data_IF_557581254522
#
_entry.id   IF_557581254522
#
_cell.length_a   1.000
_cell.length_b   1.000
_cell.length_c   1.000
_cell.angle_alpha   90.00
_cell.angle_beta   90.00
_cell.angle_gamma   90.00
#
_symmetry.space_group_name_H-M   'P 1'
#
loop_
_entity.id
_entity.type
_entity.pdbx_description
1 polymer ?
#
# COMPACT_ATOMS: atom_id res chain seq x y z
N UNK A 1 3.32 -20.61 2.26
CA UNK A 1 2.07 -21.33 1.69
C UNK A 1 1.88 -21.70 0.22
N UNK A 2 2.76 -20.63 -0.97
CA UNK A 2 2.64 -21.72 -2.25
C UNK A 2 3.52 -22.72 -1.93
N UNK A 3 4.41 -22.67 -1.62
CA UNK A 3 4.92 -24.32 -1.67
C UNK A 3 4.69 -25.47 -1.00
N UNK A 4 3.47 -25.11 -0.01
CA UNK A 4 2.94 -26.23 0.46
C UNK A 4 1.84 -26.62 -0.58
N UNK A 5 1.31 -25.90 -1.61
CA UNK A 5 0.23 -25.99 -2.16
C UNK A 5 0.87 -26.26 -3.48
N UNK A 6 1.95 -26.02 -3.98
CA UNK A 6 2.62 -26.57 -4.87
C UNK A 6 3.23 -28.35 -4.57
N UNK A 7 3.42 -29.01 -3.58
CA UNK A 7 3.63 -29.96 -2.86
C UNK A 7 2.23 -30.71 -3.31
N UNK A 8 1.29 -30.14 -3.27
CA UNK A 8 -0.21 -31.04 -3.07
C UNK A 8 -0.25 -31.88 -1.99
N UNK A 9 -1.74 -32.26 -1.58
CA UNK A 9 -2.52 -32.69 -0.45
C UNK A 9 -2.18 -33.97 -0.41
N UNK A 10 -1.60 -34.77 -1.24
CA UNK A 10 -1.00 -36.05 -1.15
C UNK A 10 0.51 -36.33 -0.96
N UNK A 11 0.95 -35.12 -0.76
CA UNK A 11 2.50 -35.12 -0.31
C UNK A 11 2.29 -34.74 0.97
N UNK A 12 1.32 -34.11 2.06
CA UNK A 12 1.09 -33.48 3.08
C UNK A 12 1.19 -32.15 3.04
N UNK A 13 0.78 -30.97 1.51
CA UNK A 13 0.64 -29.83 0.76
C UNK A 13 -0.55 -29.82 1.01
N UNK A 14 -1.45 -29.01 -0.07
CA UNK A 14 -2.45 -28.47 -0.22
C UNK A 14 -2.83 -28.76 -1.23
N UNK A 15 -4.13 -28.48 -1.67
CA UNK A 15 -4.56 -28.28 -3.09
C UNK A 15 -4.72 -27.08 -3.60
N UNK A 16 -5.26 -26.27 -2.36
CA UNK A 16 -5.40 -24.81 -3.05
C UNK A 16 -4.32 -23.54 -1.93
N UNK A 17 -4.78 -22.55 -2.29
CA UNK A 17 -4.22 -21.33 -1.68
C UNK A 17 -5.29 -21.19 -0.47
N UNK A 18 -6.49 -21.20 -0.77
CA UNK A 18 -7.61 -20.75 0.49
C UNK A 18 -7.33 -22.00 1.98
N UNK A 19 -7.00 -23.11 0.96
CA UNK A 19 -6.83 -23.92 2.64
C UNK A 19 -5.24 -23.97 3.21
N UNK A 20 -4.55 -23.43 2.36
CA UNK A 20 -3.38 -23.14 2.75
C UNK A 20 -3.47 -21.96 3.86
N UNK A 21 -4.05 -20.63 3.03
CA UNK A 21 -3.95 -19.65 3.72
C UNK A 21 -4.83 -19.69 5.45
N UNK A 22 -5.48 -20.72 5.74
CA UNK A 22 -6.65 -21.19 6.11
C UNK A 22 -5.52 -21.90 7.51
N UNK A 23 -4.81 -22.90 7.74
CA UNK A 23 -4.40 -23.43 8.00
C UNK A 23 -2.68 -23.17 8.45
N UNK A 24 -2.26 -21.90 7.44
CA UNK A 24 -0.79 -21.41 7.74
C UNK A 24 -0.58 -19.82 8.33
N UNK A 25 -1.87 -18.88 7.50
CA UNK A 25 -1.44 -17.62 7.85
C UNK A 25 -1.68 -17.52 9.58
N UNK A 26 -1.00 -16.39 10.06
CA UNK A 26 -1.22 -16.15 11.31
C UNK A 26 -1.04 -14.54 11.24
N UNK A 27 -2.27 -13.79 12.13
CA UNK A 27 -2.33 -12.48 12.26
C UNK A 27 -2.09 -12.53 13.73
N UNK A 28 -1.66 -11.16 13.61
CA UNK A 28 -1.81 -10.53 15.12
C UNK A 28 -3.74 -10.23 15.84
N UNK A 29 -3.70 -11.02 17.06
CA UNK A 29 -5.17 -10.83 17.32
C UNK A 29 -5.46 -9.32 17.61
N UNK A 30 -4.71 -8.40 18.03
CA UNK A 30 -4.50 -6.97 17.89
C UNK A 30 -4.90 -6.79 16.46
N UNK A 31 -6.57 -6.02 16.32
CA UNK A 31 -6.65 -5.08 15.40
C UNK A 31 -6.73 -3.56 15.37
N UNK A 32 -6.90 -2.81 14.37
CA UNK A 32 -6.78 -1.38 14.23
C UNK A 32 -8.12 -1.12 13.76
N UNK A 33 -8.86 -0.50 14.29
CA UNK A 33 -10.50 0.01 14.02
C UNK A 33 -10.29 1.28 13.52
N UNK A 34 -10.67 1.86 12.71
CA UNK A 34 -10.77 3.32 12.44
C UNK A 34 -11.81 3.57 13.44
N UNK A 35 -11.32 4.66 14.06
CA UNK A 35 -12.25 5.69 15.08
C UNK A 35 -12.90 7.15 14.07
N UNK A 36 -14.26 6.35 13.99
CA UNK A 36 -15.33 7.32 12.82
C UNK A 36 -14.77 8.58 12.49
N UNK A 37 -15.04 9.48 14.02
CA UNK A 37 -14.82 10.84 14.20
C UNK A 37 -13.45 11.55 13.32
N UNK A 38 -12.38 10.67 13.46
CA UNK A 38 -11.01 10.49 12.97
C UNK A 38 -10.74 10.11 11.34
N UNK A 39 -11.74 9.26 10.97
CA UNK A 39 -11.74 8.92 9.56
C UNK A 39 -12.33 10.32 8.55
N UNK A 40 -13.55 10.65 8.96
CA UNK A 40 -13.84 11.92 8.59
C UNK A 40 -13.05 13.56 8.64
N UNK A 41 -12.39 13.38 9.73
CA UNK A 41 -10.85 14.45 9.53
C UNK A 41 -9.94 13.91 8.39
N UNK A 42 -9.54 12.75 8.80
CA UNK A 42 -7.95 12.77 7.71
C UNK A 42 -9.14 12.63 5.90
N UNK A 43 -10.41 11.92 5.76
CA UNK A 43 -11.09 12.46 4.14
C UNK A 43 -10.53 13.78 3.54
N UNK A 44 -10.55 14.55 4.59
CA UNK A 44 -10.28 15.94 4.10
C UNK A 44 -9.30 16.55 3.99
N UNK A 45 -8.63 16.02 5.15
CA UNK A 45 -6.68 16.06 4.97
C UNK A 45 -6.27 15.34 3.33
N UNK A 46 -6.65 14.03 3.40
CA UNK A 46 -6.87 13.12 2.21
C UNK A 46 -7.10 14.27 0.78
N UNK A 47 -8.05 14.85 0.77
CA UNK A 47 -8.65 15.68 -0.19
C UNK A 47 -7.56 16.82 -0.57
N UNK A 48 -7.42 17.60 0.10
CA UNK A 48 -6.11 18.68 0.40
C UNK A 48 -5.14 17.79 -0.23
N UNK A 49 -4.28 16.98 0.65
CA UNK A 49 -3.07 16.30 -0.07
C UNK A 49 -3.35 15.70 -1.59
N UNK A 50 -4.61 15.31 -1.90
CA UNK A 50 -4.52 14.65 -3.17
C UNK A 50 -4.28 16.45 -4.44
N UNK A 51 -5.18 16.90 -3.93
CA UNK A 51 -5.36 18.52 -4.94
C UNK A 51 -3.24 18.91 -4.91
N UNK A 52 -2.66 18.55 -3.96
CA UNK A 52 -1.30 18.96 -3.65
C UNK A 52 -0.23 18.29 -4.82
N UNK A 53 -0.68 16.87 -4.36
CA UNK A 53 -0.15 15.62 -4.91
C UNK A 53 -0.35 15.48 -6.29
N UNK A 54 -1.46 16.05 -7.03
CA UNK A 54 -1.62 16.22 -8.34
C UNK A 54 -1.27 17.65 -9.04
N UNK A 55 -1.34 18.35 -8.47
CA UNK A 55 -0.82 19.74 -8.75
C UNK A 55 0.93 19.59 -8.95
N UNK A 56 1.41 19.52 -7.97
CA UNK A 56 3.01 18.81 -8.14
C UNK A 56 3.57 17.65 -9.14
N UNK A 57 2.35 16.80 -9.33
CA UNK A 57 3.34 15.48 -9.49
C UNK A 57 2.19 15.00 -10.70
N UNK A 58 1.41 16.14 -11.22
CA UNK A 58 0.67 15.05 -12.88
C UNK A 58 0.47 16.73 -13.85
N UNK A 59 1.68 17.35 -13.51
CA UNK A 59 2.11 18.39 -14.85
C UNK A 59 1.43 19.64 -14.41
N UNK A 60 -0.11 20.06 -13.77
CA UNK A 60 0.18 21.38 -13.49
C UNK A 60 0.83 22.29 -12.91
N UNK A 61 2.13 21.61 -11.93
CA UNK A 61 2.97 22.50 -11.45
C UNK A 61 3.97 21.57 -11.42
N UNK A 62 5.22 21.56 -12.82
CA UNK A 62 6.49 20.71 -12.96
C UNK A 62 7.56 21.08 -12.25
N UNK A 63 7.17 22.28 -10.40
CA UNK A 63 8.59 22.73 -10.33
C UNK A 63 9.66 22.43 -9.37
N UNK A 64 9.21 21.13 -8.79
CA UNK A 64 10.14 20.15 -8.17
C UNK A 64 11.01 19.59 -9.72
N UNK A 65 10.62 19.25 -10.53
CA UNK A 65 11.59 18.70 -11.93
C UNK A 65 12.34 19.88 -11.95
N UNK A 66 12.00 21.40 -12.53
CA UNK A 66 12.98 22.38 -12.59
C UNK A 66 13.83 22.95 -11.26
N UNK A 67 13.72 22.72 -9.92
CA UNK A 67 14.44 22.77 -9.12
C UNK A 67 15.25 22.19 -9.22
N UNK A 68 15.24 20.75 -9.13
CA UNK A 68 16.67 19.46 -9.24
C UNK A 68 16.89 19.65 -10.28
N UNK A 69 16.96 20.03 -11.66
CA UNK A 69 17.55 20.38 -12.89
C UNK A 69 18.30 21.24 -12.47
N UNK A 70 18.38 22.78 -11.96
CA UNK A 70 18.69 23.94 -11.64
C UNK A 70 19.85 23.53 -10.49
N UNK A 71 19.36 22.72 -9.88
CA UNK A 71 20.54 21.93 -9.06
C UNK A 71 21.40 21.28 -9.43
N UNK A 72 21.30 20.04 -10.25
CA UNK A 72 22.30 19.63 -10.91
C UNK A 72 23.16 20.36 -12.03
N UNK A 73 22.74 21.93 -12.60
CA UNK A 73 23.39 22.68 -13.87
C UNK A 73 24.54 23.67 -12.56
N UNK A 74 23.92 23.76 -11.28
CA UNK A 74 24.52 24.34 -10.10
C UNK A 74 26.30 23.91 -9.89
N UNK A 75 25.85 21.89 -10.18
CA UNK A 75 26.76 21.60 -9.63
C UNK A 75 28.28 21.03 -10.39
#
# INVERSE_FOLDING_TARGET
MFGAVAAGAAKGGYDSIVEAAKNMARVREETFKPIPENVAVYDKLCHEYNLLHDYFGRGANDVMKRLKAIKEEAR
#
